data_IF_147581436236
#
_entry.id   IF_147581436236
#
_cell.length_a   1.000
_cell.length_b   1.000
_cell.length_c   1.000
_cell.angle_alpha   90.00
_cell.angle_beta   90.00
_cell.angle_gamma   90.00
#
_symmetry.space_group_name_H-M   'P 1'
#
loop_
_entity.id
_entity.type
_entity.pdbx_description
1 polymer ?
#
# COMPACT_ATOMS: atom_id res chain seq x y z
N UNK A 1 -1.93 4.92 17.59
CA UNK A 1 -0.76 5.91 17.19
C UNK A 1 -1.63 6.81 16.23
N UNK A 2 -0.05 7.92 15.97
CA UNK A 2 -0.42 9.07 15.53
C UNK A 2 -1.16 9.11 13.98
N UNK A 3 -0.88 7.83 13.41
CA UNK A 3 -1.92 7.39 12.25
C UNK A 3 -3.56 7.71 12.27
N UNK A 4 -4.09 7.74 13.24
CA UNK A 4 -5.49 7.49 13.83
C UNK A 4 -6.02 9.01 13.63
N UNK A 5 -5.42 9.99 14.31
CA UNK A 5 -5.64 11.35 14.41
C UNK A 5 -6.78 11.71 13.08
N UNK A 6 -5.89 12.01 12.06
CA UNK A 6 -6.68 12.40 10.48
C UNK A 6 -7.53 11.80 9.96
N UNK A 7 -7.51 10.40 10.55
CA UNK A 7 -8.99 9.54 10.03
C UNK A 7 -10.21 9.63 11.37
N UNK A 8 -9.69 10.10 12.38
CA UNK A 8 -10.55 10.16 13.36
C UNK A 8 -11.65 11.70 13.48
N UNK A 9 -10.71 12.39 12.77
CA UNK A 9 -11.75 13.75 12.51
C UNK A 9 -12.41 13.95 11.28
N UNK A 10 -13.60 14.13 11.57
CA UNK A 10 -14.65 14.07 10.07
C UNK A 10 -14.90 15.53 9.71
N UNK A 11 -14.60 15.93 8.47
CA UNK A 11 -15.21 16.96 7.92
C UNK A 11 -16.18 17.07 7.60
N UNK A 12 -17.95 17.50 7.45
CA UNK A 12 -19.20 17.73 7.25
C UNK A 12 -19.50 18.65 6.53
N UNK A 13 -19.71 18.64 5.42
CA UNK A 13 -20.51 19.67 4.67
C UNK A 13 -21.68 19.49 4.42
N UNK A 14 -22.61 20.45 4.61
CA UNK A 14 -24.22 20.63 4.59
C UNK A 14 -24.62 21.93 3.31
N UNK A 15 -24.78 21.69 2.35
CA UNK A 15 -25.28 23.16 1.10
C UNK A 15 -26.45 22.66 1.50
N UNK A 16 -26.91 23.89 1.33
CA UNK A 16 -28.87 23.80 1.71
C UNK A 16 -29.94 23.07 2.37
N UNK A 17 -29.05 22.57 3.23
CA UNK A 17 -29.55 21.67 4.51
C UNK A 17 -29.22 19.62 3.64
N UNK A 18 -28.53 19.88 2.55
CA UNK A 18 -28.04 18.40 1.73
C UNK A 18 -26.36 17.98 2.67
N UNK A 19 -26.63 17.01 2.93
CA UNK A 19 -24.97 16.23 3.55
C UNK A 19 -24.50 15.82 2.09
N UNK A 20 -23.36 16.51 1.78
CA UNK A 20 -22.71 16.36 0.40
C UNK A 20 -21.27 15.94 0.56
N UNK A 21 -20.95 16.61 1.62
CA UNK A 21 -19.35 15.97 2.06
C UNK A 21 -19.42 15.65 3.48
N UNK A 22 -18.86 13.97 3.48
CA UNK A 22 -18.46 13.57 4.70
C UNK A 22 -17.67 12.64 4.17
N UNK A 23 -16.09 13.28 5.16
CA UNK A 23 -15.06 12.78 4.79
C UNK A 23 -13.34 12.80 6.22
N UNK A 24 -12.66 11.62 6.36
CA UNK A 24 -11.87 11.82 7.09
C UNK A 24 -10.84 13.28 6.84
N UNK A 25 -10.64 14.14 6.83
CA UNK A 25 -10.03 15.19 7.19
C UNK A 25 -8.72 14.81 6.55
N UNK A 26 -7.90 14.31 6.94
CA UNK A 26 -6.48 13.73 6.18
C UNK A 26 -7.11 12.96 4.64
N UNK A 27 -7.89 12.69 4.66
CA UNK A 27 -8.49 12.12 3.23
C UNK A 27 -8.87 13.51 2.31
N UNK A 28 -9.56 13.75 3.03
CA UNK A 28 -10.25 15.30 2.60
C UNK A 28 -8.97 16.19 1.78
N UNK A 29 -7.95 16.72 2.41
CA UNK A 29 -6.98 17.56 2.37
C UNK A 29 -5.66 16.60 1.30
N UNK A 30 -5.98 15.50 1.47
CA UNK A 30 -4.97 14.86 0.35
C UNK A 30 -3.86 14.16 1.06
N UNK A 31 -3.64 13.99 2.58
CA UNK A 31 -2.70 13.10 3.34
C UNK A 31 -3.44 12.20 3.65
N UNK A 32 -3.99 11.77 3.29
CA UNK A 32 -4.49 10.37 3.92
C UNK A 32 -4.28 10.18 5.44
N UNK A 33 -3.84 9.42 6.29
CA UNK A 33 -3.84 9.50 8.12
C UNK A 33 -2.53 10.43 8.03
N UNK A 34 -1.74 10.84 7.89
CA UNK A 34 -0.34 11.03 8.38
C UNK A 34 -0.18 12.93 7.87
N UNK A 35 0.10 13.35 8.65
CA UNK A 35 0.69 15.14 8.23
C UNK A 35 1.68 15.31 7.53
N UNK A 36 1.78 15.15 5.91
CA UNK A 36 2.84 15.07 5.16
C UNK A 36 2.87 16.37 4.32
N UNK A 37 3.75 16.87 3.70
CA UNK A 37 3.18 18.28 2.91
C UNK A 37 3.05 17.64 1.60
N UNK A 38 2.10 17.72 1.06
CA UNK A 38 1.03 17.69 -0.50
C UNK A 38 0.51 18.68 -1.05
N UNK A 39 0.40 18.88 -2.56
CA UNK A 39 -0.23 19.93 -3.27
C UNK A 39 -0.45 19.84 -4.24
N UNK A 40 -1.76 19.87 -4.69
CA UNK A 40 -2.38 20.09 -5.76
C UNK A 40 -2.81 21.44 -6.04
N UNK A 41 -3.56 21.48 -7.85
CA UNK A 41 -4.63 23.11 -7.86
C UNK A 41 -5.19 22.99 -6.47
N UNK A 42 -5.91 22.19 -6.21
CA UNK A 42 -7.29 21.66 -5.18
C UNK A 42 -7.05 21.98 -4.03
N UNK A 43 -5.71 21.42 -3.66
CA UNK A 43 -5.45 21.23 -2.15
C UNK A 43 -3.96 21.15 -1.30
N UNK A 44 -3.86 21.73 -0.27
CA UNK A 44 -2.57 21.86 0.49
C UNK A 44 -2.37 21.46 1.89
N UNK A 45 -1.41 20.74 1.89
CA UNK A 45 -1.40 20.49 3.44
C UNK A 45 -0.14 20.54 3.85
N UNK A 46 0.05 20.70 5.36
CA UNK A 46 1.08 20.90 5.69
C UNK A 46 2.68 21.90 5.50
N UNK A 47 1.49 22.64 4.92
CA UNK A 47 2.42 24.37 4.81
C UNK A 47 1.78 24.94 5.96
N UNK A 48 2.96 25.03 7.04
CA UNK A 48 2.77 26.08 7.78
C UNK A 48 1.70 25.52 9.18
N UNK A 49 1.69 24.36 9.40
CA UNK A 49 1.00 23.65 9.96
C UNK A 49 -0.91 23.92 9.63
N UNK A 50 -1.26 24.16 8.26
CA UNK A 50 -2.41 24.43 7.59
C UNK A 50 -2.53 23.42 6.67
N UNK A 51 -3.67 22.94 6.61
CA UNK A 51 -4.60 22.34 5.22
C UNK A 51 -5.20 23.21 4.86
N UNK A 52 -5.53 23.23 3.63
CA UNK A 52 -6.20 24.41 2.81
C UNK A 52 -6.56 23.83 1.62
N UNK A 53 -7.90 23.61 1.59
CA UNK A 53 -8.50 23.41 -0.10
C UNK A 53 -9.38 24.69 -0.40
N UNK A 54 -9.26 24.51 -2.51
CA UNK A 54 -9.85 25.52 -3.39
C UNK A 54 -10.68 24.78 -3.86
N UNK A 55 -11.30 24.14 -3.43
CA UNK A 55 -12.97 23.67 -4.03
C UNK A 55 -13.76 24.45 -4.04
N UNK A 56 -13.98 25.21 -4.99
CA UNK A 56 -15.74 26.24 -5.53
C UNK A 56 -16.61 24.92 -5.00
N UNK A 57 -17.26 25.61 -3.51
CA UNK A 57 -18.49 24.98 -3.54
C UNK A 57 -19.77 26.08 -3.02
N UNK A 58 -20.49 25.78 -4.46
CA UNK A 58 -21.71 27.06 -5.09
C UNK A 58 -22.43 26.31 -3.82
N UNK A 59 -23.63 27.41 -3.08
CA UNK A 59 -25.15 26.76 -2.31
C UNK A 59 -25.76 27.95 -3.17
N UNK A 60 -26.84 27.70 -2.81
CA UNK A 60 -28.15 28.71 -2.73
C UNK A 60 -28.38 29.29 -1.12
N UNK A 61 -28.14 29.14 -0.61
CA UNK A 61 -28.88 30.14 0.85
C UNK A 61 -28.34 29.36 1.66
N UNK A 62 -27.82 28.21 2.51
CA UNK A 62 -26.83 28.22 3.50
C UNK A 62 -25.80 27.26 3.80
N UNK A 63 -24.95 26.93 4.25
CA UNK A 63 -23.91 26.17 3.80
C UNK A 63 -23.25 26.51 5.37
N UNK A 64 -23.35 25.00 5.60
CA UNK A 64 -22.99 24.19 7.35
C UNK A 64 -21.19 23.39 7.23
N UNK A 65 -20.61 23.91 8.13
CA UNK A 65 -19.31 23.00 8.12
C UNK A 65 -19.21 22.82 8.98
N UNK A 66 -18.88 21.15 9.62
CA UNK A 66 -18.90 20.47 11.33
C UNK A 66 -17.73 20.17 10.82
N UNK A 67 -17.09 19.96 12.13
CA UNK A 67 -15.84 18.80 12.25
C UNK A 67 -16.29 17.97 13.45
N UNK A 68 -16.27 16.88 13.41
CA UNK A 68 -16.63 16.14 14.12
C UNK A 68 -15.30 15.08 14.72
N UNK A 69 -15.11 14.74 16.15
CA UNK A 69 -13.88 13.72 16.46
C UNK A 69 -14.64 12.33 17.27
N UNK A 70 -14.47 11.48 16.37
CA UNK A 70 -14.54 10.39 16.34
C UNK A 70 -13.66 9.39 17.79
N UNK A 71 -12.44 10.38 17.23
CA UNK A 71 -11.09 9.43 18.87
C UNK A 71 -11.64 9.40 20.19
N UNK A 72 -11.14 9.06 20.69
CA UNK A 72 -11.31 8.90 22.09
C UNK A 72 -10.64 9.84 23.17
N UNK A 73 -9.21 10.77 22.02
CA UNK A 73 -8.86 12.22 22.58
C UNK A 73 -9.35 13.33 22.07
N UNK A 74 -9.34 14.19 23.22
CA UNK A 74 -9.88 15.70 22.02
C UNK A 74 -8.95 16.21 21.43
N UNK A 75 -8.84 16.93 20.47
CA UNK A 75 -8.55 17.49 19.57
C UNK A 75 -8.50 18.87 19.24
N UNK A 76 -7.69 19.55 19.49
CA UNK A 76 -7.53 21.27 19.36
C UNK A 76 -6.98 21.85 17.87
N UNK A 77 -8.24 22.46 17.79
CA UNK A 77 -7.97 23.28 16.52
C UNK A 77 -7.86 24.68 16.70
N UNK A 78 -6.59 24.88 16.54
CA UNK A 78 -5.78 26.35 16.57
C UNK A 78 -6.20 27.33 15.71
N UNK A 79 -6.78 27.02 14.48
CA UNK A 79 -7.02 28.03 13.06
C UNK A 79 -8.22 27.27 12.23
N UNK A 80 -9.12 27.86 11.54
CA UNK A 80 -10.37 27.25 10.97
C UNK A 80 -10.91 28.31 10.34
N UNK A 81 -10.90 28.17 9.23
CA UNK A 81 -11.63 29.42 8.58
C UNK A 81 -11.81 29.26 6.80
N UNK A 82 -13.20 29.33 6.12
CA UNK A 82 -13.53 29.39 5.60
C UNK A 82 -13.47 30.78 4.69
N UNK A 83 -13.56 30.99 3.32
CA UNK A 83 -14.00 32.25 2.78
C UNK A 83 -14.74 32.01 1.39
N UNK A 84 -15.69 32.80 1.44
CA UNK A 84 -17.52 33.28 1.15
C UNK A 84 -16.91 34.40 0.15
N UNK A 85 -17.88 34.11 -0.95
CA UNK A 85 -18.07 34.70 -1.93
C UNK A 85 -19.44 35.01 -2.97
N UNK A 86 -19.76 35.95 -3.36
CA UNK A 86 -21.10 35.88 -4.30
C UNK A 86 -21.44 35.10 -5.35
N UNK A 87 -22.42 34.08 -4.96
CA UNK A 87 -22.75 33.10 -6.18
C UNK A 87 -23.77 33.34 -6.64
N UNK A 88 -23.94 33.69 -7.92
CA UNK A 88 -25.16 33.73 -8.65
C UNK A 88 -25.91 32.13 -9.33
N UNK A 89 -26.73 31.59 -8.11
CA UNK A 89 -27.45 30.26 -8.18
C UNK A 89 -28.48 30.39 -9.31
N UNK A 90 -28.60 29.00 -10.25
CA UNK A 90 -29.13 28.87 -11.37
C UNK A 90 -29.42 27.63 -11.86
N UNK A 91 -29.70 26.73 -12.67
CA UNK A 91 -30.26 25.90 -12.88
C UNK A 91 -29.15 24.99 -13.51
N UNK A 92 -27.97 25.15 -13.32
CA UNK A 92 -26.77 24.84 -14.01
C UNK A 92 -25.78 24.75 -12.69
N UNK A 93 -25.81 25.08 -11.42
CA UNK A 93 -25.48 25.36 -10.14
C UNK A 93 -25.41 23.95 -9.25
N UNK A 94 -24.21 23.21 -8.90
CA UNK A 94 -23.88 22.34 -8.05
C UNK A 94 -23.74 22.24 -6.95
N UNK A 95 -24.10 21.46 -6.17
CA UNK A 95 -23.18 21.23 -4.81
C UNK A 95 -22.14 20.51 -5.11
N UNK A 96 -21.17 20.56 -4.83
CA UNK A 96 -19.89 19.85 -4.69
C UNK A 96 -20.06 18.52 -3.51
N UNK A 97 -19.39 17.41 -3.80
CA UNK A 97 -19.48 16.54 -2.66
C UNK A 97 -18.61 15.45 -2.69
N UNK A 98 -18.77 14.71 -1.67
CA UNK A 98 -17.29 13.22 -1.70
C UNK A 98 -18.01 12.26 -1.26
N UNK A 99 -17.54 10.91 -1.55
CA UNK A 99 -17.73 9.42 -1.48
C UNK A 99 -16.61 9.40 -0.42
N UNK A 100 -16.51 8.50 0.52
CA UNK A 100 -15.38 8.04 1.40
C UNK A 100 -15.76 6.96 2.33
N UNK A 101 -14.86 5.56 1.67
CA UNK A 101 -15.08 4.77 2.86
C UNK A 101 -14.26 3.64 2.94
N UNK A 102 -13.65 2.88 3.62
CA UNK A 102 -12.63 2.01 3.84
C UNK A 102 -13.00 0.05 3.91
N UNK A 103 -12.46 -0.24 3.07
CA UNK A 103 -12.27 -1.51 2.70
C UNK A 103 -11.30 -1.74 3.69
N UNK A 104 -11.50 -2.87 4.74
CA UNK A 104 -10.38 -3.45 5.89
C UNK A 104 -10.35 -4.55 5.53
N UNK A 105 -8.98 -5.42 5.29
CA UNK A 105 -8.76 -6.35 5.34
C UNK A 105 -8.80 -7.35 4.01
N UNK A 106 -9.11 -6.38 3.01
CA UNK A 106 -9.73 -7.37 1.61
C UNK A 106 -9.16 -8.10 1.29
N UNK A 107 -9.09 -9.08 0.36
CA UNK A 107 -8.25 -10.44 -0.27
C UNK A 107 -7.67 -9.65 -1.54
N UNK A 108 -6.58 -9.62 -2.03
CA UNK A 108 -6.25 -9.50 -3.06
C UNK A 108 -5.45 -10.55 -3.61
N UNK A 109 -5.71 -11.46 -4.73
CA UNK A 109 -5.10 -12.12 -5.85
C UNK A 109 -5.15 -11.88 -7.05
N UNK A 110 -4.18 -11.55 -7.79
CA UNK A 110 -4.03 -11.31 -8.99
C UNK A 110 -5.30 -11.99 -9.93
N UNK A 111 -5.25 -13.10 -10.84
CA UNK A 111 -6.06 -14.04 -12.09
C UNK A 111 -6.98 -14.68 -11.29
N UNK A 112 -7.31 -15.09 -10.08
CA UNK A 112 -7.84 -15.72 -9.50
C UNK A 112 -9.22 -15.06 -8.61
N UNK A 113 -9.16 -13.60 -8.31
CA UNK A 113 -9.60 -13.11 -7.63
C UNK A 113 -9.17 -11.65 -7.43
N UNK A 114 -9.94 -11.08 -8.95
CA UNK A 114 -10.57 -9.87 -8.78
C UNK A 114 -11.52 -9.57 -9.35
N UNK A 115 -11.63 -8.51 -8.27
CA UNK A 115 -13.08 -7.82 -7.27
C UNK A 115 -12.41 -6.60 -7.87
N UNK A 116 -13.97 -5.49 -8.09
CA UNK A 116 -13.99 -4.09 -8.17
C UNK A 116 -14.39 -3.42 -6.97
N UNK A 117 -13.82 -2.70 -6.71
CA UNK A 117 -14.03 -1.72 -5.20
C UNK A 117 -14.80 -0.26 -5.89
N UNK A 118 -16.00 -0.24 -5.77
CA UNK A 118 -16.92 1.10 -6.09
C UNK A 118 -16.16 1.98 -5.17
N UNK A 119 -15.47 2.86 -5.49
CA UNK A 119 -15.58 4.38 -4.97
C UNK A 119 -16.57 4.93 -5.11
N UNK A 120 -17.46 5.45 -6.02
CA UNK A 120 -18.47 5.68 -6.00
C UNK A 120 -19.95 5.77 -7.01
N UNK A 121 -21.13 5.68 -6.35
CA UNK A 121 -22.33 5.34 -7.29
C UNK A 121 -22.91 6.46 -7.65
N UNK A 122 -23.36 7.27 -8.51
CA UNK A 122 -23.54 8.55 -8.00
C UNK A 122 -24.96 8.57 -9.25
N UNK A 123 -25.97 8.80 -8.59
CA UNK A 123 -27.44 8.89 -9.83
C UNK A 123 -27.91 10.59 -9.50
N UNK A 124 -27.72 11.03 -10.85
CA UNK A 124 -27.96 12.44 -10.93
C UNK A 124 -27.49 13.15 -11.96
N UNK A 125 -27.34 14.25 -12.21
CA UNK A 125 -26.48 14.99 -13.23
C UNK A 125 -25.04 15.77 -12.58
N UNK A 126 -24.20 15.78 -13.07
CA UNK A 126 -23.12 16.08 -12.53
C UNK A 126 -22.04 16.04 -13.06
N UNK A 127 -20.29 16.21 -12.38
CA UNK A 127 -19.43 16.15 -13.30
C UNK A 127 -18.63 15.50 -11.59
N UNK A 128 -17.75 14.91 -12.43
CA UNK A 128 -16.74 13.79 -11.53
C UNK A 128 -15.55 14.84 -11.73
N UNK A 129 -14.54 15.17 -10.68
CA UNK A 129 -13.73 16.11 -10.55
C UNK A 129 -12.34 15.52 -9.75
N UNK A 130 -12.07 14.23 -9.64
CA UNK A 130 -11.09 13.59 -8.82
C UNK A 130 -11.48 12.98 -7.73
N UNK A 131 -10.22 11.86 -7.58
CA UNK A 131 -10.09 11.32 -6.04
C UNK A 131 -9.00 11.26 -5.60
N UNK A 132 -8.79 10.42 -4.25
CA UNK A 132 -7.81 10.10 -4.09
C UNK A 132 -7.69 8.42 -3.13
N UNK A 133 -6.77 7.72 -3.06
CA UNK A 133 -6.82 6.74 -2.05
C UNK A 133 -5.58 6.51 -1.33
N UNK A 134 -6.03 6.20 -0.34
CA UNK A 134 -4.81 5.40 0.88
C UNK A 134 -5.01 4.21 1.16
N UNK A 135 -3.71 3.53 0.48
CA UNK A 135 -3.65 2.13 0.98
C UNK A 135 -2.66 1.82 2.05
N UNK A 136 -3.02 0.52 2.84
CA UNK A 136 -1.74 0.18 3.84
C UNK A 136 -1.87 -1.26 2.88
N UNK A 137 -0.43 -1.31 2.53
CA UNK A 137 0.07 -2.88 2.23
C UNK A 137 1.34 -3.75 2.91
N UNK A 138 0.54 -4.18 3.45
CA UNK A 138 1.39 -5.67 4.56
C UNK A 138 2.73 -6.10 4.10
N UNK A 139 2.54 -5.67 2.78
CA UNK A 139 3.24 -7.36 2.13
C UNK A 139 4.51 -6.86 0.51
N UNK A 140 5.01 -7.16 0.96
CA UNK A 140 6.05 -6.65 -0.80
C UNK A 140 5.29 -7.35 -2.07
N UNK A 141 3.62 -7.16 -1.95
CA UNK A 141 3.29 -7.61 -3.77
C UNK A 141 2.76 -6.70 -3.73
N UNK A 142 2.69 -6.30 -4.91
CA UNK A 142 2.34 -5.10 -5.66
C UNK A 142 0.83 -5.08 -5.72
N UNK A 143 0.43 -4.06 -5.53
CA UNK A 143 -1.35 -3.96 -5.36
C UNK A 143 -1.80 -2.75 -5.99
N UNK A 144 -0.87 -2.64 -6.70
CA UNK A 144 -1.56 -1.26 -7.97
C UNK A 144 -1.71 -1.57 -9.44
N UNK A 145 -1.88 -3.21 -9.95
CA UNK A 145 -2.47 -3.15 -11.00
C UNK A 145 -3.80 -3.08 -11.69
N UNK A 146 -4.86 -3.45 -11.08
CA UNK A 146 -5.77 -2.94 -11.03
C UNK A 146 -6.30 -1.51 -11.92
N UNK A 147 -7.30 -1.96 -12.67
CA UNK A 147 -7.55 -0.93 -13.74
C UNK A 147 -8.96 -0.45 -13.36
N UNK A 148 -9.06 1.05 -13.51
CA UNK A 148 -10.09 1.99 -13.40
C UNK A 148 -11.46 1.61 -14.37
N UNK A 149 -12.48 1.96 -14.00
CA UNK A 149 -13.62 1.48 -14.82
C UNK A 149 -14.27 2.42 -14.29
N UNK A 150 -14.94 3.43 -14.84
CA UNK A 150 -16.00 4.11 -15.49
C UNK A 150 -17.13 4.40 -16.31
N UNK A 151 -18.30 3.68 -15.46
CA UNK A 151 -19.33 4.07 -16.29
C UNK A 151 -20.08 5.48 -16.07
N UNK A 152 -20.43 5.66 -17.40
CA UNK A 152 -21.13 7.19 -17.42
C UNK A 152 -22.67 6.40 -17.93
N UNK A 153 -23.99 7.23 -17.25
CA UNK A 153 -25.25 7.08 -17.55
C UNK A 153 -25.92 5.72 -17.76
N UNK A 154 -25.38 4.64 -17.16
CA UNK A 154 -25.78 3.80 -17.38
C UNK A 154 -25.33 2.94 -18.69
N UNK A 155 -24.03 3.00 -19.05
CA UNK A 155 -23.32 2.36 -19.88
C UNK A 155 -22.85 0.77 -19.15
N UNK A 156 -22.83 -0.32 -20.14
CA UNK A 156 -22.55 -1.81 -19.52
C UNK A 156 -21.62 -2.16 -19.68
N UNK A 157 -20.45 -1.50 -20.26
CA UNK A 157 -18.99 -1.57 -20.67
C UNK A 157 -18.57 -0.33 -20.39
N UNK A 158 -17.48 -0.01 -19.59
CA UNK A 158 -17.20 1.12 -18.87
C UNK A 158 -16.54 2.33 -20.34
N UNK A 159 -17.16 3.24 -20.11
CA UNK A 159 -16.16 4.56 -21.23
C UNK A 159 -14.84 4.63 -20.73
N UNK A 160 -14.78 4.92 -19.45
CA UNK A 160 -13.16 4.86 -19.02
C UNK A 160 -12.93 3.74 -18.81
N UNK A 161 -11.97 3.25 -19.17
CA UNK A 161 -11.09 1.77 -18.78
C UNK A 161 -9.59 1.97 -18.90
N UNK A 162 -8.90 1.78 -17.59
CA UNK A 162 -7.38 1.96 -17.26
C UNK A 162 -6.76 1.19 -17.50
N UNK A 163 -5.49 0.78 -17.57
CA UNK A 163 -4.30 0.01 -17.54
C UNK A 163 -3.88 -0.61 -16.29
N UNK A 164 -4.16 0.15 -14.76
CA UNK A 164 -3.46 -0.29 -14.08
C UNK A 164 -3.48 1.20 -12.79
N UNK A 165 -3.55 0.64 -11.62
CA UNK A 165 -3.84 1.92 -10.76
C UNK A 165 -2.84 2.77 -10.52
N UNK A 166 -1.51 2.12 -10.60
CA UNK A 166 -0.65 3.18 -10.72
C UNK A 166 -0.36 4.19 -11.57
N UNK A 167 -0.97 3.69 -13.59
CA UNK A 167 -1.19 4.36 -14.54
C UNK A 167 -2.36 5.59 -14.46
N UNK A 168 -3.14 5.13 -13.34
CA UNK A 168 -4.51 6.27 -13.50
C UNK A 168 -3.95 7.42 -12.30
N UNK A 169 -3.08 7.04 -11.36
CA UNK A 169 -2.88 8.04 -10.31
C UNK A 169 -1.15 8.70 -11.37
N UNK A 170 -0.49 8.56 -12.61
CA UNK A 170 0.24 9.08 -13.33
C UNK A 170 1.40 8.48 -13.44
N UNK A 171 1.81 7.78 -13.06
CA UNK A 171 2.72 7.26 -12.33
C UNK A 171 3.22 5.53 -13.24
N UNK A 172 4.40 4.66 -13.09
CA UNK A 172 4.60 3.44 -13.24
C UNK A 172 5.70 3.18 -13.07
N UNK A 173 6.22 1.63 -12.88
CA UNK A 173 6.90 0.61 -12.57
C UNK A 173 6.79 1.02 -10.76
N UNK A 174 6.53 0.67 -9.85
CA UNK A 174 5.70 1.18 -8.69
C UNK A 174 6.85 2.01 -8.25
N UNK A 175 6.21 3.20 -8.90
CA UNK A 175 7.49 4.44 -8.12
C UNK A 175 7.19 4.88 -6.60
N UNK A 176 8.49 4.54 -6.11
CA UNK A 176 8.68 4.71 -4.85
C UNK A 176 8.91 6.20 -4.23
N UNK A 177 9.39 6.74 -5.08
CA UNK A 177 9.92 8.49 -4.34
C UNK A 177 8.74 9.09 -4.48
N UNK A 178 8.22 9.97 -3.29
CA UNK A 178 7.06 10.64 -2.93
C UNK A 178 7.64 12.06 -4.44
N UNK A 179 6.18 12.27 -4.77
CA UNK A 179 5.81 13.85 -5.50
C UNK A 179 5.10 14.33 -5.08
N UNK A 180 5.22 15.75 -5.17
CA UNK A 180 4.43 16.43 -4.64
C UNK A 180 4.20 17.84 -5.09
N UNK A 181 3.55 18.50 -4.95
CA UNK A 181 3.14 19.94 -5.70
C UNK A 181 3.02 19.63 -6.90
N UNK A 182 2.43 18.94 -7.69
CA UNK A 182 2.07 18.90 -8.76
C UNK A 182 0.41 19.16 -9.34
N UNK A 183 0.31 19.47 -10.22
CA UNK A 183 -1.23 19.95 -10.47
C UNK A 183 -2.44 18.94 -10.05
N UNK A 184 -1.88 17.90 -10.98
CA UNK A 184 -3.06 17.23 -11.26
C UNK A 184 -2.77 15.85 -10.38
N UNK A 185 -1.84 15.90 -9.69
CA UNK A 185 -1.72 14.11 -9.15
C UNK A 185 -0.21 14.33 -8.31
N UNK A 186 -0.61 13.72 -7.55
CA UNK A 186 0.15 13.56 -6.16
C UNK A 186 0.68 11.98 -5.42
N UNK A 187 1.65 12.32 -5.05
CA UNK A 187 1.89 10.57 -4.04
C UNK A 187 2.74 11.35 -2.95
N UNK A 188 2.33 11.72 -1.41
CA UNK A 188 2.67 12.32 -0.22
C UNK A 188 3.60 11.06 0.30
N UNK A 189 3.05 10.01 0.17
CA UNK A 189 3.23 9.00 1.00
C UNK A 189 3.60 8.08 -0.07
N UNK A 190 4.21 7.48 -0.54
CA UNK A 190 5.22 5.91 -1.11
C UNK A 190 5.70 5.53 -0.10
N UNK A 191 6.32 4.74 0.47
CA UNK A 191 7.11 3.59 0.97
C UNK A 191 8.43 3.60 0.12
N UNK A 192 9.48 3.71 0.68
CA UNK A 192 10.89 3.65 -0.36
C UNK A 192 10.94 2.29 -0.61
N UNK A 193 10.29 1.13 -1.18
CA UNK A 193 10.54 0.07 -1.53
C UNK A 193 9.96 -0.04 -3.04
N UNK A 194 9.99 -1.03 -3.78
CA UNK A 194 9.57 -1.55 -5.35
C UNK A 194 7.64 -1.78 -4.76
N UNK A 195 7.33 -2.33 -3.80
CA UNK A 195 6.32 -2.94 -3.69
C UNK A 195 5.50 -2.30 -2.71
N UNK A 196 5.74 -0.93 -2.55
CA UNK A 196 5.40 0.32 -1.44
C UNK A 196 4.67 -0.64 -0.01
N UNK A 197 4.99 -1.14 0.61
CA UNK A 197 5.00 -2.00 1.76
C UNK A 197 4.98 -0.92 2.81
N UNK A 198 3.97 -0.81 3.58
CA UNK A 198 3.28 0.17 4.86
C UNK A 198 2.29 1.14 4.29
N UNK A 199 2.13 2.73 4.09
CA UNK A 199 1.07 3.06 3.38
C UNK A 199 1.49 3.69 2.36
N UNK A 200 0.44 3.84 1.37
CA UNK A 200 0.20 4.53 0.49
C UNK A 200 -0.62 5.42 0.02
N UNK A 201 -0.30 6.68 -0.25
CA UNK A 201 -1.10 7.59 -0.64
C UNK A 201 -1.12 8.43 -2.07
N UNK A 202 -2.51 8.37 -2.69
CA UNK A 202 -2.64 8.66 -4.24
C UNK A 202 -3.42 9.76 -4.27
N UNK A 203 -3.28 10.88 -5.24
CA UNK A 203 -4.06 11.79 -5.54
C UNK A 203 -4.43 12.32 -7.16
N UNK A 204 -5.58 12.37 -7.75
CA UNK A 204 -5.96 12.42 -8.79
C UNK A 204 -6.66 13.99 -9.10
N UNK A 205 -6.71 14.51 -8.99
CA UNK A 205 -7.78 15.76 -9.21
C UNK A 205 -7.75 15.91 -10.78
N UNK A 206 -9.00 15.97 -11.52
CA UNK A 206 -9.47 16.21 -12.90
C UNK A 206 -9.98 17.62 -13.28
N UNK A 207 -9.14 18.56 -13.76
CA UNK A 207 -9.43 19.76 -14.49
C UNK A 207 -9.92 20.03 -15.77
N UNK A 208 -9.33 19.43 -16.50
CA UNK A 208 -9.27 19.50 -17.92
C UNK A 208 -9.75 18.22 -18.39
N UNK A 209 -9.72 17.01 -17.84
CA UNK A 209 -10.11 15.72 -17.73
C UNK A 209 -11.24 15.76 -16.64
N UNK A 210 -12.44 16.48 -16.14
CA UNK A 210 -13.20 16.04 -15.13
C UNK A 210 -14.48 15.09 -16.58
N UNK A 211 -15.17 14.35 -15.75
CA UNK A 211 -16.27 13.59 -16.24
C UNK A 211 -17.32 13.73 -16.22
N UNK A 212 -18.51 14.48 -16.88
CA UNK A 212 -19.80 14.80 -16.68
C UNK A 212 -20.82 13.60 -17.19
N UNK A 213 -21.30 13.86 -16.28
CA UNK A 213 -22.82 12.79 -16.51
C UNK A 213 -24.05 13.75 -16.53
N UNK A 214 -25.18 12.68 -17.06
CA UNK A 214 -26.76 13.29 -17.51
C UNK A 214 -27.37 12.69 -16.19
N UNK A 215 -26.96 11.45 -16.09
CA UNK A 215 -28.07 10.62 -15.37
C UNK A 215 -27.55 9.72 -14.47
N UNK A 216 -26.30 8.98 -14.51
CA UNK A 216 -25.24 8.65 -13.08
C UNK A 216 -24.03 8.38 -13.77
N UNK A 217 -23.05 8.25 -12.60
CA UNK A 217 -21.67 7.32 -12.73
C UNK A 217 -21.57 6.62 -11.61
N UNK A 218 -20.96 5.82 -12.22
CA UNK A 218 -20.39 4.87 -11.35
C UNK A 218 -18.73 4.76 -11.67
N UNK A 219 -18.10 4.41 -10.79
CA UNK A 219 -16.55 4.38 -10.40
C UNK A 219 -16.23 3.04 -9.81
N UNK A 220 -15.42 2.21 -10.51
CA UNK A 220 -14.88 1.35 -9.70
C UNK A 220 -13.34 1.11 -9.99
N UNK A 221 -12.84 0.40 -9.13
CA UNK A 221 -11.09 0.44 -8.94
C UNK A 221 -10.91 -1.44 -8.84
N UNK A 222 -10.68 -1.86 -9.94
CA UNK A 222 -9.86 -3.15 -9.74
C UNK A 222 -9.35 -3.31 -8.80
N UNK A 223 -9.15 -4.60 -7.83
CA UNK A 223 -8.12 -5.08 -6.79
C UNK A 223 -7.48 -5.76 -7.27
N UNK A 224 -6.23 -5.60 -7.63
CA UNK A 224 -5.66 -6.39 -8.79
C UNK A 224 -3.99 -6.72 -7.79
N UNK A 225 -3.43 -7.92 -7.59
CA UNK A 225 -2.16 -7.94 -6.96
C UNK A 225 -1.75 -9.77 -7.19
N UNK A 226 -0.38 -9.21 -7.72
CA UNK A 226 0.73 -10.64 -8.56
C UNK A 226 0.54 -11.56 -6.95
N UNK A 227 0.44 -11.31 -5.93
CA UNK A 227 0.87 -11.81 -4.82
C UNK A 227 -0.69 -11.97 -3.86
N UNK A 228 -0.22 -12.81 -2.94
CA UNK A 228 -1.61 -13.70 -2.05
C UNK A 228 -1.92 -12.69 -1.00
N UNK A 229 -2.51 -11.52 -1.13
CA UNK A 229 -2.19 -10.87 0.35
C UNK A 229 -3.77 -10.29 1.12
N UNK A 230 -3.46 -9.74 2.36
CA UNK A 230 -4.73 -8.43 2.32
C UNK A 230 -4.41 -7.69 2.76
N UNK A 231 -4.91 -6.49 2.15
CA UNK A 231 -4.54 -5.08 2.40
C UNK A 231 -6.09 -3.79 2.88
N UNK A 232 -5.85 -3.28 3.40
CA UNK A 232 -6.91 -2.25 3.88
C UNK A 232 -6.42 -0.79 2.67
N UNK A 233 -7.92 -0.34 2.33
CA UNK A 233 -7.79 0.32 0.86
C UNK A 233 -9.02 1.48 1.34
N UNK A 234 -8.70 2.64 1.10
CA UNK A 234 -9.61 3.93 1.66
C UNK A 234 -9.49 5.03 0.43
N UNK A 235 -10.52 4.94 -0.22
CA UNK A 235 -10.54 5.84 -1.41
C UNK A 235 -11.72 7.19 -0.81
N UNK A 236 -11.60 8.25 -1.41
CA UNK A 236 -12.37 9.33 -1.41
C UNK A 236 -12.19 10.26 -3.08
N UNK A 237 -13.81 10.57 -3.23
CA UNK A 237 -13.94 10.96 -4.71
C UNK A 237 -14.57 12.10 -4.19
N UNK A 238 -14.19 13.40 -5.46
CA UNK A 238 -14.57 14.59 -5.42
C UNK A 238 -15.68 14.58 -6.43
N UNK A 239 -16.42 15.31 -6.53
CA UNK A 239 -17.58 15.93 -7.54
C UNK A 239 -18.59 16.89 -7.61
N UNK A 240 -19.15 17.22 -8.55
CA UNK A 240 -20.50 18.14 -8.42
C UNK A 240 -21.89 17.42 -9.19
N UNK A 241 -22.57 18.10 -8.72
CA UNK A 241 -24.17 17.11 -8.63
C UNK A 241 -25.17 18.20 -8.46
N UNK A 242 -26.26 18.06 -9.48
CA UNK A 242 -27.17 19.39 -9.02
C UNK A 242 -27.92 18.39 -8.03
N UNK A 243 -28.68 19.21 -7.16
CA UNK A 243 -29.36 19.17 -5.76
C UNK A 243 -30.16 17.57 -5.79
N UNK A 244 -30.33 16.73 -4.98
CA UNK A 244 -31.53 15.72 -4.62
C UNK A 244 -31.10 14.47 -5.30
N UNK A 245 -29.43 14.44 -5.84
CA UNK A 245 -29.16 13.15 -6.25
C UNK A 245 -28.84 11.84 -5.02
N UNK A 246 -29.10 11.02 -6.04
CA UNK A 246 -28.49 9.98 -4.90
C UNK A 246 -27.03 9.38 -4.52
N UNK A 247 -26.46 9.61 -3.20
CA UNK A 247 -25.27 9.19 -3.42
C UNK A 247 -24.99 7.95 -2.34
N UNK A 248 -23.82 7.13 -3.23
CA UNK A 248 -23.02 5.64 -2.65
C UNK A 248 -21.86 5.64 -2.52
N UNK A 249 -21.03 4.99 -2.25
CA UNK A 249 -21.50 4.51 -0.56
C UNK A 249 -21.91 5.35 0.43
N UNK A 250 -23.39 5.20 1.41
CA UNK A 250 -23.36 6.18 2.55
C UNK A 250 -22.00 6.21 3.42
N UNK A 251 -21.86 7.25 4.00
CA UNK A 251 -20.44 7.38 5.05
C UNK A 251 -21.07 6.56 6.47
N UNK A 252 -20.08 5.98 7.00
CA UNK A 252 -20.38 4.29 8.13
C UNK A 252 -19.16 4.98 9.14
N UNK A 253 -19.60 5.50 9.84
CA UNK A 253 -19.02 5.92 11.49
C UNK A 253 -17.90 4.93 11.97
N UNK A 254 -18.78 3.32 12.08
CA UNK A 254 -16.95 2.00 11.91
C UNK A 254 -15.99 2.58 11.23
N UNK A 255 -16.24 2.76 9.94
CA UNK A 255 -15.06 3.28 9.09
C UNK A 255 -14.15 3.21 9.55
N UNK A 256 -14.72 4.89 10.39
CA UNK A 256 -13.70 5.64 10.75
C UNK A 256 -13.22 5.70 11.88
N UNK A 257 -13.45 4.35 12.44
CA UNK A 257 -12.78 3.73 13.91
C UNK A 257 -11.57 2.71 13.69
N UNK A 258 -11.80 2.24 12.28
CA UNK A 258 -11.51 1.08 11.71
C UNK A 258 -10.14 1.23 11.87
N UNK A 259 -9.02 0.33 12.07
CA UNK A 259 -7.71 0.60 12.52
C UNK A 259 -7.14 0.61 10.72
N UNK A 260 -6.22 1.56 10.74
CA UNK A 260 -5.08 2.04 9.53
C UNK A 260 -4.22 0.87 8.83
N UNK A 261 -3.34 0.20 9.45
CA UNK A 261 -2.75 -0.81 9.89
C UNK A 261 -3.82 -2.25 10.13
N UNK A 262 -3.23 -3.52 9.14
CA UNK A 262 -3.73 -4.75 9.59
C UNK A 262 -3.08 -5.26 11.01
N UNK A 263 -3.51 -5.99 11.52
CA UNK A 263 -2.86 -6.53 12.38
C UNK A 263 -2.32 -7.98 12.23
N UNK A 264 -0.91 -8.37 12.56
CA UNK A 264 0.14 -9.23 12.39
C UNK A 264 -0.27 -10.39 12.45
N UNK A 265 -1.79 -10.75 12.97
CA UNK A 265 -2.67 -11.85 12.99
C UNK A 265 -3.70 -11.76 11.95
N UNK A 266 -3.99 -10.80 10.87
CA UNK A 266 -4.84 -10.51 9.93
C UNK A 266 -3.67 -10.63 8.88
N UNK A 267 -2.55 -10.20 8.90
CA UNK A 267 -1.05 -10.32 7.72
C UNK A 267 -1.03 -11.86 8.01
N UNK A 268 -0.94 -12.36 9.14
CA UNK A 268 -0.53 -14.14 8.99
C UNK A 268 -2.21 -14.98 8.75
N UNK A 269 -3.33 -14.56 8.88
CA UNK A 269 -4.59 -15.58 9.07
C UNK A 269 -5.23 -16.21 8.06
N UNK A 270 -4.92 -15.69 6.64
CA UNK A 270 -5.19 -16.61 5.00
C UNK A 270 -4.48 -16.63 4.32
N UNK A 271 -3.30 -17.32 4.39
CA UNK A 271 -2.53 -17.54 3.11
C UNK A 271 -2.01 -16.34 2.53
N UNK A 272 -1.50 -15.15 3.46
CA UNK A 272 -0.56 -13.67 3.00
C UNK A 272 0.43 -14.77 3.19
N UNK A 273 1.89 -13.83 2.76
CA UNK A 273 3.02 -14.37 2.82
C UNK A 273 4.04 -13.19 3.36
N UNK A 274 4.63 -13.85 4.33
CA UNK A 274 5.68 -12.52 5.35
C UNK A 274 6.92 -12.60 4.19
N UNK A 275 7.50 -11.67 4.28
CA UNK A 275 9.24 -11.74 3.74
C UNK A 275 10.04 -11.56 4.94
N UNK A 276 11.16 -12.02 4.68
CA UNK A 276 12.10 -11.80 5.80
C UNK A 276 13.19 -11.49 4.62
N UNK A 277 13.63 -10.74 5.24
CA UNK A 277 15.01 -10.08 4.17
C UNK A 277 15.97 -10.85 4.66
N UNK A 278 17.52 -10.93 3.80
CA UNK A 278 18.33 -11.56 4.63
C UNK A 278 18.89 -10.65 5.66
N UNK A 279 19.31 -9.13 5.18
CA UNK A 279 19.57 -8.68 6.08
C UNK A 279 19.23 -8.46 7.11
N UNK A 280 17.82 -8.53 7.73
CA UNK A 280 17.63 -8.22 8.68
C UNK A 280 17.85 -9.18 10.21
N UNK A 281 18.48 -10.68 9.16
CA UNK A 281 18.26 -11.77 9.77
C UNK A 281 20.14 -11.67 10.52
N UNK A 282 19.55 -11.94 12.05
CA UNK A 282 20.80 -11.90 12.98
C UNK A 282 21.64 -12.94 12.97
N UNK A 283 22.84 -13.18 12.65
CA UNK A 283 23.91 -14.01 13.00
C UNK A 283 23.80 -14.38 14.13
N UNK A 284 23.95 -16.12 14.75
CA UNK A 284 24.13 -16.18 15.88
C UNK A 284 25.86 -16.23 16.21
N UNK A 285 26.69 -15.69 17.29
CA UNK A 285 27.72 -15.79 17.72
C UNK A 285 28.88 -17.03 17.63
N UNK A 286 29.78 -17.19 17.19
CA UNK A 286 30.34 -18.63 16.88
C UNK A 286 30.48 -19.24 15.85
N UNK A 287 29.52 -18.65 14.94
CA UNK A 287 29.82 -18.80 13.30
C UNK A 287 31.62 -18.53 13.05
N UNK A 288 32.05 -19.84 12.00
CA UNK A 288 33.36 -19.61 11.12
C UNK A 288 32.78 -18.41 10.23
N UNK A 289 34.12 -17.53 10.08
CA UNK A 289 34.28 -16.92 8.74
C UNK A 289 33.79 -15.55 9.18
N UNK A 290 33.26 -14.54 8.02
CA UNK A 290 32.76 -13.42 8.52
C UNK A 290 31.86 -13.41 7.76
N UNK A 291 30.41 -12.44 8.46
CA UNK A 291 29.10 -12.13 7.87
C UNK A 291 29.18 -10.46 7.89
N UNK A 292 28.70 -10.22 6.43
CA UNK A 292 28.31 -8.49 6.38
C UNK A 292 27.69 -8.60 5.37
N UNK A 293 26.83 -7.06 5.27
CA UNK A 293 25.61 -7.08 4.57
C UNK A 293 26.86 -6.91 3.05
N UNK A 294 26.31 -7.02 2.00
CA UNK A 294 26.73 -6.58 0.51
C UNK A 294 25.79 -6.30 0.09
N UNK A 295 25.77 -4.80 -0.63
CA UNK A 295 25.28 -3.38 -1.28
C UNK A 295 25.17 -3.56 -2.57
N UNK A 296 24.45 -2.99 -3.52
CA UNK A 296 24.83 -2.21 -4.73
C UNK A 296 25.52 -3.52 -5.81
N UNK A 297 26.08 -4.65 -5.92
CA UNK A 297 26.36 -5.20 -6.41
C UNK A 297 25.54 -6.07 -7.45
N UNK A 298 24.14 -6.61 -6.97
CA UNK A 298 23.63 -7.29 -7.84
C UNK A 298 21.98 -6.39 -8.29
N UNK A 299 21.59 -6.03 -9.46
CA UNK A 299 20.31 -4.92 -9.31
C UNK A 299 18.55 -5.82 -9.21
N UNK A 300 19.24 -7.14 -8.88
CA UNK A 300 18.11 -7.52 -8.21
C UNK A 300 17.90 -8.37 -6.86
N UNK A 301 18.59 -7.69 -6.44
CA UNK A 301 18.37 -7.99 -4.52
C UNK A 301 17.31 -7.19 -3.95
N UNK A 302 16.46 -7.88 -3.57
CA UNK A 302 15.54 -7.27 -2.53
C UNK A 302 16.15 -6.11 -2.11
N UNK A 303 15.60 -4.99 -1.83
CA UNK A 303 16.26 -3.56 -1.40
C UNK A 303 17.43 -3.35 -1.43
N UNK A 304 17.93 -3.76 -2.74
CA UNK A 304 19.58 -3.71 -3.32
C UNK A 304 20.36 -4.33 -2.47
N UNK A 305 20.54 -4.83 -1.50
CA UNK A 305 21.22 -5.95 -0.75
C UNK A 305 21.07 -7.23 -0.28
N UNK A 306 22.29 -8.05 0.27
CA UNK A 306 21.88 -9.35 0.65
C UNK A 306 22.60 -9.46 1.89
N UNK A 307 22.45 -10.63 2.87
CA UNK A 307 23.13 -11.32 3.98
C UNK A 307 24.54 -12.22 3.42
N UNK A 308 25.76 -11.83 3.22
CA UNK A 308 26.93 -12.66 2.21
C UNK A 308 27.69 -12.53 3.39
N UNK A 309 27.84 -14.39 3.58
CA UNK A 309 28.77 -15.00 4.66
C UNK A 309 30.03 -15.68 3.57
N UNK A 310 31.37 -15.43 4.31
CA UNK A 310 32.29 -15.60 3.53
C UNK A 310 33.52 -16.21 4.30
N UNK A 311 34.49 -16.89 3.83
CA UNK A 311 35.92 -17.29 4.27
C UNK A 311 35.56 -18.44 5.43
N UNK A 312 34.24 -19.32 5.38
CA UNK A 312 34.14 -20.64 5.82
C UNK A 312 34.46 -21.40 5.16
N UNK A 313 34.29 -22.96 5.64
CA UNK A 313 34.88 -24.39 5.48
C UNK A 313 34.37 -25.39 4.99
N UNK A 314 33.95 -26.68 4.63
CA UNK A 314 32.97 -27.24 4.44
C UNK A 314 33.19 -27.91 5.91
N UNK A 315 31.66 -28.18 6.24
CA UNK A 315 31.42 -28.26 7.78
C UNK A 315 30.99 -27.14 9.01
N UNK A 316 31.54 -25.98 8.25
CA UNK A 316 30.94 -25.13 9.21
C UNK A 316 29.65 -24.42 8.97
N UNK A 317 29.39 -24.34 10.02
CA UNK A 317 27.58 -23.54 10.05
C UNK A 317 27.50 -21.83 10.57
N UNK A 318 26.37 -21.74 9.33
CA UNK A 318 25.83 -20.03 10.03
C UNK A 318 24.21 -20.15 10.43
N UNK A 319 23.96 -19.59 11.92
CA UNK A 319 22.48 -19.73 12.06
C UNK A 319 22.29 -18.14 12.13
N UNK A 320 20.90 -18.38 11.55
CA UNK A 320 20.76 -16.93 10.91
C UNK A 320 19.15 -16.59 11.76
N UNK A 321 18.99 -15.61 12.95
CA UNK A 321 17.78 -15.45 13.81
C UNK A 321 16.89 -14.42 12.97
N UNK A 322 15.56 -14.92 13.02
CA UNK A 322 14.92 -14.27 12.48
C UNK A 322 13.12 -14.22 13.21
N UNK A 323 13.03 -13.26 13.57
CA UNK A 323 11.14 -13.21 14.16
C UNK A 323 10.04 -13.54 13.38
N UNK A 324 8.85 -14.32 13.94
CA UNK A 324 7.64 -14.47 13.37
C UNK A 324 6.30 -14.13 14.33
N UNK A 325 5.93 -13.57 14.80
CA UNK A 325 4.69 -12.65 15.08
C UNK A 325 3.85 -13.80 15.46
N UNK A 326 3.59 -14.69 14.87
CA UNK A 326 2.63 -15.70 14.71
C UNK A 326 2.99 -17.33 14.61
N UNK A 327 2.74 -18.35 15.31
CA UNK A 327 3.18 -19.70 14.87
C UNK A 327 2.33 -20.55 13.99
N UNK A 328 2.74 -21.02 13.47
CA UNK A 328 1.80 -22.16 12.37
C UNK A 328 2.84 -22.82 11.29
N UNK A 329 2.44 -23.32 10.61
CA UNK A 329 2.76 -24.08 9.31
C UNK A 329 3.16 -22.79 8.45
N UNK A 330 3.72 -22.96 7.90
CA UNK A 330 4.20 -21.93 6.24
C UNK A 330 4.75 -22.57 5.13
N UNK A 331 4.21 -22.41 4.34
CA UNK A 331 5.30 -22.41 2.85
C UNK A 331 6.54 -21.92 2.77
N UNK A 332 7.35 -22.29 2.37
CA UNK A 332 8.85 -21.81 2.34
C UNK A 332 9.32 -21.66 1.39
N UNK A 333 10.10 -20.30 0.66
CA UNK A 333 10.83 -20.17 -0.28
C UNK A 333 11.71 -19.41 0.21
N UNK A 334 13.32 -19.92 -0.10
CA UNK A 334 14.02 -18.74 0.00
C UNK A 334 14.84 -18.64 -1.02
N UNK A 335 15.12 -17.19 -1.55
CA UNK A 335 16.18 -16.48 -2.64
C UNK A 335 17.32 -16.44 -2.34
N UNK A 336 18.29 -17.09 -3.27
CA UNK A 336 19.81 -16.82 -3.11
C UNK A 336 20.49 -16.35 -4.12
N UNK A 337 21.44 -15.84 -3.54
CA UNK A 337 22.62 -15.63 -5.09
C UNK A 337 23.36 -16.95 -5.82
N UNK A 338 23.49 -17.30 -6.56
CA UNK A 338 24.44 -18.15 -7.21
C UNK A 338 25.65 -17.64 -7.68
N UNK A 339 26.38 -18.01 -7.77
CA UNK A 339 27.54 -17.37 -8.42
C UNK A 339 28.96 -18.59 -8.69
N UNK A 340 29.95 -17.99 -9.91
CA UNK A 340 30.90 -19.71 -9.94
C UNK A 340 31.81 -19.68 -8.30
N UNK A 341 31.57 -18.70 -7.41
CA UNK A 341 32.87 -19.29 -6.16
C UNK A 341 31.75 -19.58 -5.28
N UNK A 342 30.47 -19.57 -5.33
CA UNK A 342 30.09 -20.69 -4.26
C UNK A 342 29.60 -21.68 -4.72
N UNK A 343 29.46 -22.39 -2.83
CA UNK A 343 29.44 -23.56 -2.87
C UNK A 343 28.17 -24.67 -2.79
N UNK A 344 28.42 -25.71 -2.25
CA UNK A 344 26.92 -26.61 -1.90
C UNK A 344 26.59 -26.59 -0.43
N UNK A 345 24.85 -26.53 0.37
CA UNK A 345 24.92 -26.29 1.39
C UNK A 345 23.61 -27.18 2.05
N UNK A 346 23.45 -27.80 2.99
CA UNK A 346 22.25 -28.17 3.83
C UNK A 346 21.71 -27.43 4.41
N UNK A 347 20.35 -27.28 4.27
CA UNK A 347 19.57 -26.27 5.10
C UNK A 347 18.78 -26.83 6.21
N UNK A 348 18.25 -26.19 7.46
CA UNK A 348 17.68 -26.47 8.69
C UNK A 348 16.69 -25.23 8.96
N UNK A 349 15.27 -25.26 9.04
CA UNK A 349 14.48 -24.23 10.02
C UNK A 349 14.09 -24.87 11.09
N UNK A 350 14.39 -24.38 11.87
CA UNK A 350 14.59 -24.74 13.40
C UNK A 350 15.33 -25.92 13.77
N UNK A 351 14.32 -27.34 14.39
CA UNK A 351 14.95 -28.56 13.94
C UNK A 351 14.96 -29.61 13.25
N UNK A 352 14.31 -29.04 12.08
CA UNK A 352 13.99 -29.61 10.96
C UNK A 352 14.46 -29.25 9.81
N UNK A 353 15.43 -30.82 8.99
CA UNK A 353 16.06 -30.61 7.76
C UNK A 353 15.08 -29.99 7.09
N UNK A 354 15.62 -29.13 5.85
CA UNK A 354 14.80 -29.03 4.73
C UNK A 354 14.81 -29.38 3.41
N UNK A 355 16.14 -29.28 3.23
CA UNK A 355 16.89 -29.65 2.24
C UNK A 355 18.18 -29.59 2.53
N UNK A 356 18.74 -31.39 2.28
CA UNK A 356 19.97 -31.86 2.82
C UNK A 356 21.29 -31.49 1.80
N UNK A 357 20.93 -31.20 0.59
CA UNK A 357 21.84 -30.57 -0.07
C UNK A 357 21.04 -29.31 -1.60
N UNK A 358 21.67 -28.42 -1.88
CA UNK A 358 21.43 -27.50 -2.80
C UNK A 358 22.91 -26.68 -3.29
N UNK A 359 23.29 -26.95 -4.54
CA UNK A 359 23.93 -26.42 -4.84
C UNK A 359 23.68 -25.05 -5.15
N UNK A 360 24.13 -23.90 -4.86
CA UNK A 360 24.58 -22.30 -5.59
C UNK A 360 25.64 -22.10 -6.07
N UNK A 361 26.42 -22.66 -6.71
CA UNK A 361 27.49 -22.85 -7.95
C UNK A 361 26.45 -22.43 -9.40
N UNK A 362 27.05 -21.96 -10.30
CA UNK A 362 26.52 -21.45 -11.07
C UNK A 362 27.57 -20.48 -12.30
N UNK A 363 27.52 -20.60 -13.68
CA UNK A 363 28.39 -20.01 -14.37
C UNK A 363 28.67 -18.20 -14.47
N UNK A 364 27.60 -17.77 -14.40
CA UNK A 364 27.26 -16.59 -13.66
C UNK A 364 26.72 -15.82 -12.42
N UNK A 365 26.73 -14.46 -12.06
CA UNK A 365 26.26 -14.30 -10.51
C UNK A 365 24.26 -13.82 -11.50
N UNK A 366 23.49 -14.29 -10.59
CA UNK A 366 22.20 -14.96 -10.87
C UNK A 366 21.76 -15.30 -9.36
N UNK A 367 20.49 -15.50 -9.49
CA UNK A 367 19.13 -15.54 -8.17
C UNK A 367 18.78 -17.06 -8.10
N UNK A 368 18.07 -17.51 -7.33
CA UNK A 368 17.92 -18.77 -7.51
C UNK A 368 16.83 -19.08 -6.15
N UNK A 369 16.19 -19.04 -6.62
CA UNK A 369 14.76 -19.14 -5.82
C UNK A 369 14.11 -20.76 -5.16
N UNK A 370 15.00 -21.13 -4.20
CA UNK A 370 14.39 -22.75 -3.83
C UNK A 370 13.14 -22.83 -2.89
N UNK A 371 12.40 -23.55 -3.60
CA UNK A 371 11.25 -24.01 -2.28
C UNK A 371 11.64 -24.99 -1.64
N UNK A 372 11.29 -24.80 -0.34
CA UNK A 372 11.66 -25.51 1.27
C UNK A 372 10.31 -26.29 2.15
N UNK A 373 9.53 -26.25 0.98
CA UNK A 373 8.32 -26.71 1.84
C UNK A 373 7.61 -26.16 2.66
N UNK A 374 7.08 -27.42 3.29
CA UNK A 374 6.13 -27.03 5.12
C UNK A 374 7.21 -26.79 6.03
N UNK A 375 7.60 -25.29 6.82
CA UNK A 375 8.16 -25.03 7.88
C UNK A 375 7.37 -24.53 9.04
N UNK A 376 7.65 -25.35 10.04
CA UNK A 376 6.73 -24.63 11.71
C UNK A 376 7.48 -23.91 12.02
N UNK A 377 6.80 -22.38 12.05
CA UNK A 377 7.65 -21.38 12.86
C UNK A 377 6.67 -21.17 14.40
N UNK A 378 7.83 -20.76 15.15
CA UNK A 378 6.90 -20.34 16.82
C UNK A 378 6.65 -18.88 16.67
N UNK A 379 5.76 -18.63 17.18
CA UNK A 379 5.85 -17.01 17.72
C UNK A 379 7.40 -16.47 18.37
N UNK A 380 7.99 -15.43 17.70
CA UNK A 380 9.19 -14.94 18.34
C UNK A 380 10.02 -15.69 17.36
N UNK A 381 11.04 -15.68 17.96
CA UNK A 381 12.55 -16.23 17.25
C UNK A 381 12.67 -17.66 16.61
N UNK A 382 13.14 -17.58 15.71
CA UNK A 382 13.01 -18.56 14.79
C UNK A 382 14.65 -19.01 14.10
N UNK A 383 14.76 -19.59 13.69
CA UNK A 383 16.62 -20.29 13.20
C UNK A 383 16.46 -20.70 11.69
N UNK A 384 17.09 -20.24 10.79
CA UNK A 384 17.42 -21.00 9.73
C UNK A 384 18.91 -20.79 9.79
N UNK A 385 19.48 -22.17 9.75
CA UNK A 385 20.79 -23.14 9.65
C UNK A 385 21.62 -23.15 8.67
N UNK A 386 22.16 -23.10 7.83
CA UNK A 386 22.61 -23.30 6.67
C UNK A 386 24.34 -23.77 7.15
N UNK A 387 24.49 -25.41 6.48
CA UNK A 387 25.24 -26.01 6.71
C UNK A 387 26.57 -26.00 5.37
N UNK A 388 27.55 -25.61 4.80
CA UNK A 388 28.57 -25.55 4.33
C UNK A 388 28.81 -27.14 3.81
N UNK A 389 28.32 -27.60 2.63
CA UNK A 389 28.67 -29.27 2.30
C UNK A 389 29.73 -29.27 1.62
N UNK A 390 30.01 -28.42 0.44
CA UNK A 390 31.65 -28.57 -0.46
C UNK A 390 31.46 -26.96 -0.88
N UNK A 391 32.77 -26.61 -1.39
CA UNK A 391 33.20 -25.67 -1.62
C UNK A 391 33.01 -25.60 -3.28
N UNK A 392 32.62 -24.39 -3.86
CA UNK A 392 32.77 -24.49 -5.17
C UNK A 392 34.41 -24.76 -5.58
N UNK A 393 34.86 -25.66 -7.07
CA UNK A 393 35.99 -26.40 -7.59
C UNK A 393 36.74 -24.97 -7.55
N UNK A 394 38.09 -25.45 -6.71
CA UNK A 394 39.46 -25.07 -7.16
C UNK A 394 39.73 -23.46 -5.62
N UNK A 395 38.14 -23.88 -5.35
CA UNK A 395 38.46 -22.69 -3.96
C UNK A 395 38.68 -22.98 -2.48
N UNK A 396 39.60 -22.37 -1.39
CA UNK A 396 39.72 -23.06 -0.66
C UNK A 396 39.05 -22.49 0.93
N UNK A 397 37.79 -21.76 0.52
CA UNK A 397 36.93 -20.78 1.16
C UNK A 397 35.90 -20.64 0.78
N UNK A 398 35.00 -21.04 1.11
CA UNK A 398 33.53 -20.78 1.44
C UNK A 398 32.85 -19.50 0.88
N UNK A 399 31.92 -19.23 0.02
CA UNK A 399 30.86 -17.66 -0.32
C UNK A 399 29.14 -18.32 -0.04
N UNK A 400 28.42 -17.36 0.24
CA UNK A 400 27.18 -17.85 0.54
C UNK A 400 26.32 -16.70 0.31
N UNK A 401 25.12 -16.32 -0.40
CA UNK A 401 24.45 -15.29 -0.02
C UNK A 401 23.12 -15.45 -0.03
N UNK A 402 22.14 -15.03 0.23
CA UNK A 402 20.82 -15.21 1.26
C UNK A 402 20.22 -13.57 1.02
N UNK A 403 19.55 -13.47 -0.23
CA UNK A 403 18.63 -12.31 -0.65
C UNK A 403 17.45 -12.29 0.93
N UNK A 404 16.20 -12.97 0.89
CA UNK A 404 15.46 -12.94 1.38
C UNK A 404 14.72 -14.80 1.49
N UNK A 405 13.91 -14.35 2.64
CA UNK A 405 12.99 -15.80 2.84
C UNK A 405 11.82 -15.58 2.71
N UNK A 406 11.31 -16.35 2.10
CA UNK A 406 9.19 -16.05 1.65
C UNK A 406 8.09 -17.07 2.26
N UNK A 407 7.71 -16.36 3.29
CA UNK A 407 7.07 -17.51 4.32
C UNK A 407 5.60 -17.02 3.50
N UNK A 408 4.77 -18.36 3.14
CA UNK A 408 3.25 -18.56 3.21
C UNK A 408 2.19 -19.48 3.79
N UNK A 409 1.26 -18.91 4.46
CA UNK A 409 0.47 -20.05 5.54
C UNK A 409 -0.41 -20.25 4.48
#
# INVERSE_FOLDING_TARGET
GLGDVYKRQVLSIAFDGELTVWAPVGEFFGVGYYPVATGTWYTRAVQDDVMSAWWVMPFERNCTITLTNYGEQPVEISKAAAVSGKWQWDERSMHFGTTWQQFTHIHARGDEFAQDLTFADLKGRGVYVGDAVTVYNPNLGWWGEGDEKVYVDGETFPSHFGTGTEDYYGYAWGRYEPWINHPFVAQPIGDGCYAHIGLAQNTRVRSLDAIPFTRSLRFDMELFDWSNIHLNYAPITFWYMLPGGEIQPKPFVSDVRERVANQPSDIFGSGMSLVVEGEVMQPRPGHMGSVELQTNFHPLWSEGMQLYWKEFKPGDKLSLVFDSEVEGTYYAKIQFTVAPDYGTFALRVNDKVITPEVSLTNGEVSLLLVNLGRVNLKKGKNELQIESIALAPGHDTGFFGIDKLTLRK
#
